data_IF_333580815416
#
_entry.id   IF_333580815416
#
_cell.length_a   1.000
_cell.length_b   1.000
_cell.length_c   1.000
_cell.angle_alpha   90.00
_cell.angle_beta   90.00
_cell.angle_gamma   90.00
#
_symmetry.space_group_name_H-M   'P 1'
#
loop_
_entity.id
_entity.type
_entity.pdbx_description
1 polymer ?
#
# COMPACT_ATOMS: atom_id res chain seq x y z
N UNK A 1 -2.91 11.09 -0.18
CA UNK A 1 -2.79 9.82 -1.20
C UNK A 1 -3.46 9.32 -2.54
N UNK A 2 -5.40 9.20 -1.70
CA UNK A 2 -5.58 8.34 -2.41
C UNK A 2 -6.70 9.40 -3.71
N UNK A 3 -6.23 10.63 -3.32
CA UNK A 3 -6.62 11.49 -4.88
C UNK A 3 -5.38 10.94 -6.01
N UNK A 4 -4.07 10.83 -5.45
CA UNK A 4 -2.88 10.71 -6.72
C UNK A 4 -3.34 9.24 -6.98
N UNK A 5 -3.98 8.15 -6.45
CA UNK A 5 -3.71 6.88 -6.74
C UNK A 5 -4.67 6.88 -7.87
N UNK A 6 -5.96 7.55 -7.72
CA UNK A 6 -7.41 8.05 -8.41
C UNK A 6 -6.52 8.10 -9.98
N UNK A 7 -5.85 9.63 -9.69
CA UNK A 7 -5.29 10.41 -11.32
C UNK A 7 -4.47 9.81 -11.54
N UNK A 8 -3.74 8.37 -10.92
CA UNK A 8 -2.61 8.16 -11.71
C UNK A 8 -3.31 6.30 -12.09
N UNK A 9 -4.29 6.27 -11.68
CA UNK A 9 -4.82 4.81 -12.36
C UNK A 9 -6.22 4.84 -12.80
N UNK A 10 -6.71 5.71 -12.78
CA UNK A 10 -8.40 5.71 -13.16
C UNK A 10 -9.58 5.55 -12.29
N UNK A 11 -9.77 4.73 -13.46
CA UNK A 11 -10.95 3.37 -13.28
C UNK A 11 -10.23 2.50 -12.79
N UNK A 12 -9.11 1.99 -12.86
CA UNK A 12 -8.45 0.98 -12.15
C UNK A 12 -8.12 0.93 -10.83
N UNK A 13 -7.96 2.08 -10.28
CA UNK A 13 -7.80 2.78 -8.68
C UNK A 13 -9.04 1.99 -7.59
N UNK A 14 -9.99 1.44 -8.52
CA UNK A 14 -11.40 0.53 -7.57
C UNK A 14 -10.88 -0.94 -7.97
N UNK A 15 -9.64 -1.25 -8.35
CA UNK A 15 -9.77 -2.62 -8.31
C UNK A 15 -7.92 -3.26 -7.80
N UNK A 16 -7.83 -1.92 -7.62
CA UNK A 16 -6.38 -2.26 -6.42
C UNK A 16 -6.67 -2.55 -4.77
N UNK A 17 -6.27 -2.92 -4.35
CA UNK A 17 -5.53 -3.18 -3.06
C UNK A 17 -4.94 -2.17 -2.48
N UNK A 18 -5.10 -1.33 -1.43
CA UNK A 18 -4.64 -0.39 -0.66
C UNK A 18 -4.24 -0.48 0.66
N UNK A 19 -2.97 -1.02 1.34
CA UNK A 19 -3.22 -0.93 2.72
C UNK A 19 -1.60 -0.19 3.26
N UNK A 20 -1.66 0.08 4.55
CA UNK A 20 -1.19 1.30 4.87
C UNK A 20 0.09 0.33 6.61
N UNK A 21 1.03 -0.52 6.32
CA UNK A 21 1.85 -0.85 7.39
C UNK A 21 1.94 -0.34 8.52
N UNK A 22 2.09 0.84 8.04
CA UNK A 22 2.18 2.01 9.48
C UNK A 22 1.43 2.13 10.59
N UNK A 23 0.02 1.58 10.28
CA UNK A 23 -0.85 0.99 11.29
C UNK A 23 -0.31 0.37 12.37
N UNK A 24 0.21 -0.83 12.03
CA UNK A 24 0.93 -1.51 12.88
C UNK A 24 2.34 -1.15 13.62
N UNK A 25 3.27 -0.78 12.92
CA UNK A 25 4.60 -0.62 12.85
C UNK A 25 4.64 1.34 12.96
N UNK A 26 3.79 1.95 12.90
CA UNK A 26 3.90 3.61 13.08
C UNK A 26 4.83 3.90 12.29
N UNK A 27 4.71 5.42 12.43
CA UNK A 27 5.78 6.00 11.17
C UNK A 27 7.56 5.82 11.67
N UNK A 28 8.19 4.80 10.81
CA UNK A 28 9.86 5.20 10.98
C UNK A 28 10.39 6.12 10.16
N UNK A 29 10.01 7.19 10.29
CA UNK A 29 10.75 8.09 9.80
C UNK A 29 11.11 7.69 8.21
N UNK A 30 13.16 7.96 7.96
CA UNK A 30 13.60 7.56 6.78
C UNK A 30 13.68 6.37 6.78
N UNK A 31 13.53 5.20 7.81
CA UNK A 31 13.12 4.00 7.70
C UNK A 31 12.13 3.10 7.01
N UNK A 32 10.73 3.94 6.97
CA UNK A 32 9.35 3.71 6.69
C UNK A 32 9.53 3.39 4.91
N UNK A 33 10.13 3.85 4.32
CA UNK A 33 10.46 3.51 2.72
C UNK A 33 11.03 2.01 2.44
N UNK A 34 12.39 1.70 3.24
CA UNK A 34 12.69 0.58 3.09
C UNK A 34 12.03 -1.09 3.92
N UNK A 35 11.49 -0.04 5.31
CA UNK A 35 10.46 -0.96 5.65
C UNK A 35 9.65 -2.10 5.09
N UNK A 36 8.83 -0.96 4.62
CA UNK A 36 7.69 -0.75 3.35
C UNK A 36 7.70 -1.66 2.27
N UNK A 37 8.94 -1.12 1.63
CA UNK A 37 9.08 -2.42 0.45
C UNK A 37 9.86 -3.75 1.17
N UNK A 38 10.39 -4.07 1.76
CA UNK A 38 10.16 -5.46 2.26
C UNK A 38 9.04 -6.12 2.91
N UNK A 39 8.42 -5.62 3.07
CA UNK A 39 6.97 -5.65 2.81
C UNK A 39 6.24 -6.00 1.96
N UNK A 40 6.09 -4.85 0.85
CA UNK A 40 5.64 -5.26 -0.22
C UNK A 40 6.31 -6.16 -1.09
N UNK A 41 7.49 -6.66 -0.89
CA UNK A 41 8.17 -7.69 -1.48
C UNK A 41 7.53 -9.38 -0.96
N UNK A 42 7.43 -9.07 0.71
CA UNK A 42 6.68 -10.39 1.06
C UNK A 42 5.72 -10.62 0.76
N UNK A 43 4.65 -9.57 0.34
CA UNK A 43 3.38 -9.61 0.40
C UNK A 43 3.32 -10.51 -1.60
N UNK A 44 4.14 -9.97 -2.03
CA UNK A 44 3.97 -10.55 -3.06
C UNK A 44 4.13 -12.26 -3.35
N UNK A 45 5.43 -12.27 -2.34
CA UNK A 45 6.05 -13.63 -2.09
C UNK A 45 4.96 -14.78 -1.44
N UNK A 46 4.44 -13.89 -0.73
CA UNK A 46 3.31 -15.02 0.44
C UNK A 46 1.83 -14.86 -0.37
N UNK A 47 1.95 -13.86 -1.17
CA UNK A 47 0.12 -13.55 -1.42
C UNK A 47 -0.82 -13.71 -0.75
N UNK A 48 -0.03 -13.11 0.53
CA UNK A 48 -1.34 -12.30 1.71
C UNK A 48 -0.68 -10.72 1.69
N UNK A 49 -2.11 -9.52 1.83
CA UNK A 49 -1.72 -8.36 1.56
C UNK A 49 -2.02 -8.35 3.31
N UNK A 50 -1.47 -7.37 3.75
CA UNK A 50 -0.97 -6.92 5.57
C UNK A 50 -2.60 -6.13 5.22
N UNK A 51 -3.27 -6.19 6.56
CA UNK A 51 -4.51 -5.22 6.92
C UNK A 51 -3.73 -3.66 7.12
N UNK A 52 -4.40 -2.63 7.29
CA UNK A 52 -4.93 -1.49 7.56
C UNK A 52 -5.58 -1.91 9.00
N UNK A 53 -5.11 -1.59 10.36
CA UNK A 53 -5.72 -1.91 11.13
C UNK A 53 -6.19 -0.97 11.93
N UNK A 54 -6.87 -0.91 12.88
CA UNK A 54 -7.91 0.09 13.71
C UNK A 54 -8.51 1.29 12.72
N UNK A 55 -8.92 0.75 11.68
CA UNK A 55 -9.87 0.85 10.70
C UNK A 55 -11.49 0.39 10.84
N UNK A 56 -11.90 2.05 11.66
CA UNK A 56 -13.16 1.97 12.25
C UNK A 56 -14.35 2.36 11.68
N UNK A 57 -14.15 4.39 10.87
CA UNK A 57 -14.89 5.01 10.34
C UNK A 57 -14.41 5.46 9.68
N UNK A 58 -15.20 4.91 8.11
CA UNK A 58 -14.58 5.21 6.46
C UNK A 58 -15.06 6.69 6.34
N UNK A 59 -14.09 7.24 6.14
CA UNK A 59 -13.67 8.79 5.18
C UNK A 59 -14.51 9.02 3.90
N UNK A 60 -15.72 9.29 3.40
CA UNK A 60 -16.10 9.73 2.49
C UNK A 60 -14.82 10.11 1.34
N UNK A 61 -13.82 10.73 1.77
CA UNK A 61 -12.56 11.11 0.47
C UNK A 61 -11.81 9.79 0.30
N UNK A 62 -12.19 9.15 1.60
CA UNK A 62 -11.40 7.75 1.30
C UNK A 62 -11.85 6.49 1.10
N UNK A 63 -12.41 6.32 0.14
CA UNK A 63 -12.89 5.24 -0.56
C UNK A 63 -12.44 4.54 -1.44
N UNK A 64 -11.38 4.13 -1.25
CA UNK A 64 -10.28 3.18 -2.00
C UNK A 64 -10.53 1.91 -0.80
N UNK A 65 -10.31 0.89 -1.67
CA UNK A 65 -9.81 -0.75 -0.81
C UNK A 65 -8.95 -0.56 0.31
N UNK A 66 -8.77 -0.30 1.54
CA UNK A 66 -8.03 0.15 2.59
C UNK A 66 -7.29 -1.34 3.55
N UNK A 67 -8.15 -2.58 3.13
CA UNK A 67 -7.72 -3.73 3.81
C UNK A 67 -7.90 -3.67 5.16
N UNK A 68 -9.18 -3.28 5.39
CA UNK A 68 -9.63 -2.75 7.09
C UNK A 68 -9.45 -3.99 7.73
N UNK A 69 -8.60 -3.82 8.75
CA UNK A 69 -8.73 -4.87 10.41
C UNK A 69 -8.09 -6.45 10.26
N UNK A 70 -8.46 -7.63 8.63
CA UNK A 70 -7.65 -8.50 8.51
C UNK A 70 -7.47 -8.49 7.38
N UNK A 71 -6.50 -9.22 7.02
CA UNK A 71 -5.20 -9.63 6.10
C UNK A 71 -5.75 -9.97 4.71
N UNK A 72 -5.81 -10.06 3.90
CA UNK A 72 -6.13 -10.54 2.49
C UNK A 72 -5.42 -11.37 1.73
N UNK A 73 -5.79 -12.72 1.69
CA UNK A 73 -5.28 -13.61 0.50
C UNK A 73 -5.60 -13.33 -0.93
N UNK A 74 -4.22 -12.77 -1.57
CA UNK A 74 -4.42 -12.70 -2.97
C UNK A 74 -3.22 -12.70 -3.50
N UNK A 75 -3.53 -13.69 -4.53
CA UNK A 75 -1.97 -13.23 -5.53
C UNK A 75 -1.59 -11.49 -5.94
N UNK A 76 -0.58 -11.11 -5.80
CA UNK A 76 0.18 -10.17 -6.08
C UNK A 76 1.40 -10.48 -6.79
N UNK A 77 1.06 -10.34 -8.17
CA UNK A 77 1.98 -9.87 -9.32
C UNK A 77 2.70 -8.37 -9.50
N UNK A 78 1.99 -7.43 -9.21
CA UNK A 78 2.91 -6.43 -9.24
C UNK A 78 2.22 -5.60 -8.17
N UNK A 79 3.44 -4.65 -7.58
CA UNK A 79 2.69 -3.70 -6.00
C UNK A 79 3.86 -2.83 -6.25
N UNK A 80 3.01 -1.43 -5.48
CA UNK A 80 3.97 -0.46 -5.51
C UNK A 80 4.09 0.12 -4.02
N UNK A 81 4.69 0.73 -3.96
CA UNK A 81 5.57 1.40 -2.45
C UNK A 81 5.59 2.94 -2.41
N UNK A 82 4.78 3.59 -1.72
CA UNK A 82 4.62 4.65 -2.00
C UNK A 82 5.53 5.59 -0.61
N UNK A 83 6.39 6.40 -1.11
CA UNK A 83 6.84 7.47 0.31
C UNK A 83 6.55 8.95 -0.07
N UNK A 84 5.24 9.44 0.51
CA UNK A 84 5.51 10.85 0.44
C UNK A 84 5.83 11.62 1.43
N UNK A 85 7.43 11.73 1.90
CA UNK A 85 7.96 13.12 2.58
C UNK A 85 7.52 14.35 2.89
N UNK A 86 8.01 15.00 4.14
CA UNK A 86 8.00 16.47 4.01
C UNK A 86 9.20 17.42 3.06
N UNK A 87 8.94 18.05 2.92
CA UNK A 87 9.58 19.13 1.94
C UNK A 87 9.57 19.12 0.20
N UNK A 88 8.41 18.34 0.65
CA UNK A 88 7.86 17.41 -1.53
C UNK A 88 8.61 16.06 -1.36
N UNK A 89 9.71 15.62 -1.27
CA UNK A 89 10.49 14.56 -1.39
C UNK A 89 9.34 13.22 -1.57
N UNK A 90 9.26 12.64 -3.03
CA UNK A 90 8.13 11.90 -3.31
C UNK A 90 9.15 10.74 -3.92
N UNK A 91 9.14 10.35 -3.35
CA UNK A 91 9.32 8.47 -4.59
C UNK A 91 8.22 7.45 -4.71
N UNK A 92 8.59 6.90 -4.85
CA UNK A 92 7.42 5.65 -6.11
C UNK A 92 8.56 4.04 -6.43
N UNK A 93 8.48 3.16 -5.58
CA UNK A 93 8.78 2.05 -6.23
C UNK A 93 8.02 1.11 -6.45
N UNK A 94 8.22 0.35 -7.82
CA UNK A 94 7.37 -0.44 -8.31
C UNK A 94 7.99 -1.83 -8.73
N UNK A 95 7.20 -2.93 -8.14
CA UNK A 95 7.47 -4.21 -7.41
C UNK A 95 7.09 -5.60 -8.56
N UNK A 96 7.39 -5.84 -9.62
CA UNK A 96 7.00 -7.02 -10.37
C UNK A 96 7.07 -8.42 -10.00
N UNK A 97 6.76 -9.30 -9.87
CA UNK A 97 7.03 -11.13 -9.52
C UNK A 97 7.95 -11.72 -10.43
N UNK A 98 9.06 -11.94 -10.26
CA UNK A 98 9.80 -12.55 -11.52
C UNK A 98 9.46 -13.40 -11.77
N UNK A 99 9.46 -13.79 -13.63
CA UNK A 99 8.88 -14.40 -14.28
C UNK A 99 10.14 -14.90 -15.24
N UNK A 100 10.65 -15.68 -15.70
CA UNK A 100 11.55 -16.43 -16.49
C UNK A 100 11.32 -15.93 -17.81
#
# INVERSE_FOLDING_TARGET
ETKAIKAALGEHSRKVAVSSNKSMTGHLLAASGTVEAIFTVLTMRDSIIPPTINYETPDPECDLDYVPNIARKAEVNIAISNSFGFGGANAVLVFRKFKE
#
